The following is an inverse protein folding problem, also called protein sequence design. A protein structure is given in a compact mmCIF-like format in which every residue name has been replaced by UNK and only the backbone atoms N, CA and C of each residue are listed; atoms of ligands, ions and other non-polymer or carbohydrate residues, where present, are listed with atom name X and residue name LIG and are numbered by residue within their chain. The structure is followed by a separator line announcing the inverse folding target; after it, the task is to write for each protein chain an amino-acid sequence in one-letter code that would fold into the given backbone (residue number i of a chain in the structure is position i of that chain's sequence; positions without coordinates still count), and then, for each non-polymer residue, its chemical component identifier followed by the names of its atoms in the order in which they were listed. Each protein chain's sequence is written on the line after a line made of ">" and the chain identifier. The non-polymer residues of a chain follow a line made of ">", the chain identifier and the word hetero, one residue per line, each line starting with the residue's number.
data_IF_556918652750
#
_entry.id   IF_556918652750
#
_cell.length_a   1.000
_cell.length_b   1.000
_cell.length_c   1.000
_cell.angle_alpha   90.00
_cell.angle_beta   90.00
_cell.angle_gamma   90.00
#
_symmetry.space_group_name_H-M   'P 1'
#
loop_
_entity.id
_entity.type
_entity.pdbx_description
1 polymer ?
#
# COMPACT_ATOMS: atom_id res chain seq x y z
N UNK A 1 -5.15 -12.09 3.04
CA UNK A 1 -3.69 -13.22 3.28
C UNK A 1 -2.58 -12.69 2.37
N UNK A 2 -1.62 -13.79 2.26
CA UNK A 2 -0.39 -13.56 1.46
C UNK A 2 -0.81 -14.19 0.03
N UNK A 3 -1.52 -15.20 0.10
CA UNK A 3 -1.86 -15.16 -1.26
C UNK A 3 -3.27 -14.19 -2.14
N UNK A 4 -3.49 -13.46 -1.33
CA UNK A 4 -4.64 -12.09 -1.68
C UNK A 4 -3.98 -11.63 -2.27
N UNK A 5 -2.79 -11.36 -1.17
CA UNK A 5 -1.86 -9.83 -1.74
C UNK A 5 -0.85 -10.20 -3.02
N UNK A 6 -0.64 -11.73 -3.54
CA UNK A 6 -0.25 -11.51 -4.90
C UNK A 6 -1.06 -12.13 -5.78
N UNK A 7 -2.08 -12.08 -5.81
CA UNK A 7 -3.26 -12.04 -6.46
C UNK A 7 -3.54 -10.85 -7.02
N UNK A 8 -3.37 -9.59 -5.90
CA UNK A 8 -3.53 -8.57 -6.08
C UNK A 8 -2.21 -7.86 -7.18
N UNK A 9 -1.26 -8.25 -6.76
CA UNK A 9 -0.19 -7.58 -7.52
C UNK A 9 0.19 -7.76 -9.02
N UNK A 10 0.03 -9.81 -9.05
CA UNK A 10 -0.67 -9.90 -10.38
C UNK A 10 -1.64 -8.60 -10.86
N UNK A 11 -2.70 -9.08 -10.85
CA UNK A 11 -3.66 -8.10 -11.71
C UNK A 11 -3.12 -7.07 -11.38
N UNK A 12 -2.35 -6.05 -10.68
CA UNK A 12 -2.28 -4.50 -10.91
C UNK A 12 -0.74 -5.02 -12.03
N UNK A 13 -0.23 -5.55 -11.88
CA UNK A 13 0.77 -6.20 -12.77
C UNK A 13 0.06 -5.76 -14.39
N UNK A 14 -0.85 -7.07 -14.62
CA UNK A 14 -1.48 -7.36 -16.05
C UNK A 14 -2.24 -5.84 -16.23
N UNK A 15 -3.12 -5.30 -15.54
CA UNK A 15 -3.58 -3.68 -15.88
C UNK A 15 -2.68 -2.75 -16.18
N UNK A 16 -1.52 -2.63 -15.25
CA UNK A 16 -0.94 -1.47 -16.00
C UNK A 16 0.42 -1.93 -16.38
N UNK A 17 0.75 -3.30 -17.26
CA UNK A 17 1.76 -3.61 -17.78
C UNK A 17 3.45 -2.62 -17.16
N UNK A 18 3.11 -3.15 -15.82
CA UNK A 18 4.19 -2.28 -15.45
C UNK A 18 5.87 -3.39 -16.00
N UNK A 19 6.58 -2.95 -16.31
CA UNK A 19 7.90 -3.65 -16.69
C UNK A 19 8.37 -4.70 -15.78
N UNK A 20 8.92 -5.83 -15.87
CA UNK A 20 9.49 -7.16 -14.87
C UNK A 20 10.32 -6.61 -14.04
N UNK A 21 11.26 -5.44 -14.72
CA UNK A 21 12.79 -5.29 -13.51
C UNK A 21 11.73 -4.66 -12.40
N UNK A 22 11.28 -3.73 -12.94
CA UNK A 22 10.35 -2.77 -11.80
C UNK A 22 9.63 -3.30 -11.18
N UNK A 23 8.80 -4.50 -11.30
CA UNK A 23 7.53 -5.25 -10.92
C UNK A 23 7.97 -6.08 -10.14
N UNK A 24 9.77 -6.65 -9.81
CA UNK A 24 10.34 -7.58 -8.81
C UNK A 24 10.48 -6.65 -7.81
N UNK A 25 10.58 -5.46 -7.90
CA UNK A 25 11.09 -4.60 -6.83
C UNK A 25 9.26 -4.72 -5.96
N UNK A 26 8.29 -4.39 -6.85
CA UNK A 26 6.95 -4.05 -5.75
C UNK A 26 6.81 -5.74 -5.20
N UNK A 27 7.12 -6.75 -5.75
CA UNK A 27 6.99 -7.90 -4.85
C UNK A 27 7.67 -7.75 -3.43
N UNK A 28 8.55 -7.41 -3.32
CA UNK A 28 9.66 -7.20 -2.30
C UNK A 28 9.01 -6.08 -1.32
N UNK A 29 8.05 -5.17 -1.36
CA UNK A 29 7.39 -4.08 -1.30
C UNK A 29 8.31 -2.54 -1.07
N UNK A 30 9.25 -2.82 -2.29
CA UNK A 30 9.80 -1.55 -2.36
C UNK A 30 9.30 -0.39 -3.94
N UNK A 31 8.65 0.43 -3.88
CA UNK A 31 7.89 1.32 -4.62
C UNK A 31 8.75 2.50 -5.33
N UNK A 32 10.41 2.56 -5.88
CA UNK A 32 10.62 2.96 -6.96
C UNK A 32 9.71 4.13 -7.55
N UNK A 33 10.40 5.35 -7.78
CA UNK A 33 9.83 6.85 -8.53
C UNK A 33 9.74 6.12 -10.35
N UNK A 34 9.11 5.86 -10.61
CA UNK A 34 7.98 5.14 -12.35
C UNK A 34 7.04 5.96 -12.35
N UNK A 35 6.77 5.82 -13.81
CA UNK A 35 5.71 6.57 -14.07
C UNK A 35 4.08 5.89 -14.26
N UNK A 36 4.73 4.65 -13.88
CA UNK A 36 3.52 3.43 -13.77
C UNK A 36 3.49 3.47 -12.00
N UNK A 37 4.39 3.98 -11.17
CA UNK A 37 4.19 3.30 -9.70
C UNK A 37 2.99 3.93 -9.29
N UNK A 38 2.13 5.17 -9.38
CA UNK A 38 1.54 5.75 -8.42
C UNK A 38 0.16 5.02 -9.10
N UNK A 39 0.01 4.71 -9.63
CA UNK A 39 -1.60 3.89 -10.40
C UNK A 39 -1.22 2.69 -9.93
N UNK A 40 -0.21 1.92 -10.08
CA UNK A 40 -0.05 0.63 -9.52
C UNK A 40 -0.43 0.53 -7.96
N UNK A 41 0.39 1.66 -7.41
CA UNK A 41 0.41 1.57 -6.11
C UNK A 41 -1.64 1.65 -5.44
N UNK A 42 -2.27 2.47 -5.97
CA UNK A 42 -3.59 2.57 -6.14
C UNK A 42 -4.02 1.54 -6.32
N UNK A 43 -4.18 1.13 -7.53
CA UNK A 43 -4.32 -0.85 -7.79
C UNK A 43 -4.22 -1.74 -6.53
N UNK A 44 -3.44 -1.58 -5.95
CA UNK A 44 -2.91 -2.28 -4.96
C UNK A 44 -3.94 -2.37 -3.51
N UNK A 45 -3.19 -1.17 -3.09
CA UNK A 45 -4.07 -0.72 -2.00
C UNK A 45 -5.48 -0.86 -2.16
N UNK A 46 -6.18 -0.79 -2.87
CA UNK A 46 -7.50 -0.95 -3.68
C UNK A 46 -8.04 -2.28 -3.09
N UNK A 47 -7.38 -3.12 -3.80
CA UNK A 47 -7.70 -4.33 -4.23
C UNK A 47 -7.36 -4.98 -2.84
N UNK A 48 -6.54 -4.92 -1.73
CA UNK A 48 -5.94 -4.82 -0.20
C UNK A 48 -7.03 -4.52 0.52
N UNK A 49 -8.80 -3.86 -0.19
CA UNK A 49 -9.30 -3.15 0.71
C UNK A 49 -9.04 -1.87 1.94
N UNK A 50 -7.84 -1.64 1.65
CA UNK A 50 -7.40 -0.50 2.62
C UNK A 50 -7.47 1.37 1.98
N UNK A 51 -8.06 1.40 1.16
CA UNK A 51 -8.16 2.69 0.36
C UNK A 51 -9.52 2.30 -0.36
N UNK A 52 -10.15 3.31 -0.84
CA UNK A 52 -11.07 3.78 -2.26
C UNK A 52 -11.27 4.99 -3.08
N UNK A 53 -10.95 5.66 -3.86
CA UNK A 53 -11.50 6.94 -4.28
C UNK A 53 -11.90 8.19 -3.64
N UNK A 54 -13.06 7.27 -3.22
CA UNK A 54 -14.24 8.15 -2.80
C UNK A 54 -13.91 8.58 -1.03
N UNK A 55 -13.35 7.51 -0.23
CA UNK A 55 -13.22 7.88 1.11
C UNK A 55 -11.63 8.01 1.68
N UNK A 56 -10.69 7.69 0.43
CA UNK A 56 -9.75 7.44 1.15
C UNK A 56 -8.91 6.40 1.94
N UNK A 57 -8.27 6.34 2.48
CA UNK A 57 -7.37 5.02 3.12
C UNK A 57 -8.27 4.52 4.68
N UNK A 58 -8.81 3.59 4.69
CA UNK A 58 -9.59 2.91 5.69
C UNK A 58 -8.61 3.03 6.86
N UNK A 59 -8.56 3.67 7.76
CA UNK A 59 -7.89 3.12 9.13
C UNK A 59 -8.20 1.85 9.71
N UNK A 60 -9.25 1.89 9.76
CA UNK A 60 -9.74 0.52 10.89
C UNK A 60 -9.14 -0.83 10.10
N UNK A 61 -9.21 -0.52 8.47
CA UNK A 61 -8.50 -2.03 7.70
C UNK A 61 -7.60 -2.14 7.75
N UNK A 62 -6.68 -0.99 7.86
CA UNK A 62 -5.03 -0.64 8.16
C UNK A 62 -4.49 -1.48 9.20
N UNK A 63 -5.55 -0.96 10.54
CA UNK A 63 -5.01 -1.83 11.72
C UNK A 63 -4.92 -3.12 11.56
N UNK A 64 -6.71 -3.49 11.32
CA UNK A 64 -6.70 -4.93 11.13
C UNK A 64 -5.90 -5.88 10.22
N UNK A 65 -5.40 -5.42 9.17
CA UNK A 65 -4.84 -6.12 8.28
C UNK A 65 -3.47 -6.41 8.80
N UNK A 66 -2.92 -5.18 9.56
CA UNK A 66 -1.56 -5.71 10.05
C UNK A 66 -1.13 -5.82 11.38
N UNK A 67 -2.66 -5.60 12.14
CA UNK A 67 -2.19 -6.34 13.80
C UNK A 67 -2.82 -7.98 13.67
N UNK A 68 -3.70 -8.50 13.22
CA UNK A 68 -4.41 -9.66 13.00
C UNK A 68 -3.24 -10.94 14.19
N UNK A 69 -2.32 -10.91 13.36
CA UNK A 69 -1.78 -12.26 13.49
C UNK A 69 -1.15 -11.54 14.41
N UNK A 70 -0.27 -10.53 14.84
CA UNK A 70 0.78 -9.90 15.93
C UNK A 70 0.25 -8.90 16.48
N UNK A 71 -0.71 -8.77 17.54
CA UNK A 71 -1.04 -7.40 18.10
C UNK A 71 0.73 -6.32 18.59
N UNK A 72 2.05 -6.97 18.87
CA UNK A 72 3.09 -6.19 19.18
C UNK A 72 3.47 -4.95 17.60
N UNK A 73 2.58 -5.11 16.71
CA UNK A 73 3.03 -4.48 15.30
C UNK A 73 1.91 -3.05 15.73
N UNK A 74 0.65 -3.12 16.31
CA UNK A 74 -0.17 -1.84 16.40
C UNK A 74 0.62 -0.65 17.37
N UNK A 75 0.91 -0.44 17.68
CA UNK A 75 1.84 0.69 17.74
C UNK A 75 2.53 1.31 16.55
N UNK A 76 3.82 0.56 15.98
CA UNK A 76 4.22 0.78 14.84
C UNK A 76 3.13 1.13 13.65
N UNK A 77 2.17 0.49 13.28
CA UNK A 77 1.12 0.67 12.32
C UNK A 77 0.36 2.20 12.69
N UNK A 78 -0.23 2.47 14.24
CA UNK A 78 -0.55 3.70 14.24
C UNK A 78 0.20 4.68 14.35
N UNK A 79 1.84 4.75 14.67
CA UNK A 79 2.30 5.75 14.20
C UNK A 79 2.93 6.06 13.17
N UNK A 80 2.41 4.98 11.99
CA UNK A 80 2.36 4.95 10.57
C UNK A 80 1.53 6.17 9.90
N UNK A 81 0.03 5.71 10.57
CA UNK A 81 -1.06 6.36 10.42
C UNK A 81 -1.14 7.96 10.79
N UNK A 82 -0.69 8.09 12.11
CA UNK A 82 -0.90 9.12 12.26
C UNK A 82 -0.03 10.19 11.72
N UNK A 83 1.27 9.87 11.42
CA UNK A 83 2.18 10.68 10.31
C UNK A 83 1.93 10.89 9.01
N UNK A 84 1.30 9.88 8.32
CA UNK A 84 1.45 9.76 6.75
C UNK A 84 -0.29 9.89 6.16
N UNK A 85 -1.00 10.13 6.94
CA UNK A 85 -2.46 9.79 6.53
C UNK A 85 -2.99 11.28 6.47
N UNK A 86 -3.62 11.39 4.96
CA UNK A 86 -3.90 12.97 4.82
C UNK A 86 -5.27 12.72 4.20
N UNK A 87 -6.00 13.63 3.64
CA UNK A 87 -7.48 13.05 3.08
C UNK A 87 -7.68 13.70 1.58
N UNK A 88 -6.54 13.88 0.89
CA UNK A 88 -6.05 14.49 -0.43
C UNK A 88 -5.77 15.94 -0.38
N UNK A 89 -5.26 16.47 1.04
CA UNK A 89 -5.41 18.38 1.03
C UNK A 89 -4.55 18.39 0.44
N UNK A 90 -3.78 18.20 -1.11
CA UNK A 90 -2.66 18.43 -1.73
C UNK A 90 -3.61 18.66 -3.17
N UNK A 91 -4.96 18.00 -3.46
CA UNK A 91 -5.67 17.69 -4.39
C UNK A 91 -4.85 17.40 -5.78
N UNK A 92 -4.45 16.31 -5.53
CA UNK A 92 -3.49 15.39 -6.66
C UNK A 92 -4.65 14.40 -6.96
N UNK A 93 -3.64 14.12 -8.20
CA UNK A 93 -4.34 12.87 -8.76
C UNK A 93 -4.70 11.55 -8.19
N UNK A 94 -5.54 10.43 -7.87
CA UNK A 94 -5.93 9.61 -7.01
C UNK A 94 -4.53 8.66 -6.77
N UNK A 95 -4.01 8.43 -7.85
CA UNK A 95 -3.15 7.50 -8.06
C UNK A 95 -1.83 8.43 -7.37
N UNK A 96 -1.32 9.54 -7.94
CA UNK A 96 -0.32 10.48 -6.28
C UNK A 96 -0.90 10.73 -5.31
N UNK A 97 -2.17 10.72 -5.04
CA UNK A 97 -2.59 10.71 -3.47
C UNK A 97 -2.30 8.89 -2.98
N UNK A 98 -3.13 8.15 -3.42
CA UNK A 98 -2.80 6.80 -2.95
C UNK A 98 -1.14 6.39 -2.62
N UNK A 99 -0.46 6.68 -3.42
CA UNK A 99 0.70 6.49 -3.64
C UNK A 99 2.01 7.12 -2.57
N UNK A 100 1.27 8.51 -2.29
CA UNK A 100 1.86 9.46 -1.06
C UNK A 100 1.90 8.53 0.30
N UNK A 101 0.75 8.72 0.43
CA UNK A 101 0.22 8.56 1.48
C UNK A 101 0.83 6.84 1.83
N UNK A 102 0.76 6.09 0.94
CA UNK A 102 1.25 4.52 1.10
C UNK A 102 2.99 4.56 1.67
N UNK A 103 3.32 5.19 0.34
CA UNK A 103 5.17 5.09 0.49
C UNK A 103 5.58 5.78 1.75
N UNK A 104 4.88 7.21 1.81
CA UNK A 104 4.98 7.31 3.35
C UNK A 104 4.90 6.25 4.52
N UNK A 105 3.87 6.19 4.78
CA UNK A 105 3.56 4.63 5.47
C UNK A 105 4.13 3.61 5.63
N UNK A 106 4.45 3.11 4.55
CA UNK A 106 5.47 1.98 4.06
C UNK A 106 7.01 2.44 4.70
N UNK A 107 7.27 3.10 4.37
CA UNK A 107 8.82 3.39 5.16
C UNK A 107 8.80 3.05 6.82
N UNK A 108 7.79 3.33 7.57
CA UNK A 108 7.60 3.28 9.07
C UNK A 108 7.24 1.64 9.10
N UNK A 109 6.35 1.22 8.50
CA UNK A 109 6.34 -0.21 8.01
C UNK A 109 6.19 -1.63 7.77
N UNK A 110 7.63 -1.22 6.45
CA UNK A 110 7.98 -2.10 5.67
C UNK A 110 7.76 -3.18 5.93
N UNK A 111 9.11 -3.37 7.11
CA UNK A 111 9.06 -4.82 8.11
C UNK A 111 7.82 -5.45 8.20
N UNK A 112 6.72 -4.41 8.64
CA UNK A 112 5.65 -5.10 9.19
C UNK A 112 4.59 -6.01 8.14
N UNK A 113 4.54 -5.51 6.83
CA UNK A 113 4.27 -5.57 5.37
C UNK A 113 4.92 -6.93 5.09
N UNK A 114 6.27 -6.88 4.92
CA UNK A 114 7.09 -7.87 4.39
C UNK A 114 6.66 -9.09 5.37
N UNK A 115 6.59 -9.12 6.38
CA UNK A 115 6.36 -10.19 7.48
C UNK A 115 4.80 -10.80 7.37
N UNK A 116 3.91 -10.33 6.81
CA UNK A 116 2.39 -10.58 6.51
C UNK A 116 2.27 -11.30 5.20
N UNK A 117 3.03 -11.25 4.29
CA UNK A 117 2.81 -11.07 2.79
C UNK A 117 4.15 -11.67 2.58
N UNK A 118 4.85 -11.81 2.62
CA UNK A 118 6.52 -12.45 2.33
C UNK A 118 6.62 -13.59 2.62
#
# INVERSE_FOLDING_TARGET
>A
TKDDALKAHEECHEEFQVPDDIYEQYLDYQFPEHKLTNCYVKCWVEKMGIFTENRGFNEKNIVAQYTYENFKNLESVRHGLEKCIDHNEWETDVCTWANRVFSCWLKVNRHVVRKMFT
#
